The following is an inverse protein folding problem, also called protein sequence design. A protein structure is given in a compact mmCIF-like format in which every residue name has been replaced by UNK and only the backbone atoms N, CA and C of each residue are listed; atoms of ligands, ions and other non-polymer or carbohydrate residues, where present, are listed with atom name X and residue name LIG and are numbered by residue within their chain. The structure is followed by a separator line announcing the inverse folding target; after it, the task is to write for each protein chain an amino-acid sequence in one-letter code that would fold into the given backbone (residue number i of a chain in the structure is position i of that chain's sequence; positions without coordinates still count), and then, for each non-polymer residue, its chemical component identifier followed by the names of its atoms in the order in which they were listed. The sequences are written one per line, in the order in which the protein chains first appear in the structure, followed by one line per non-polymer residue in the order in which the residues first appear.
data_IF_469537576101
#
_entry.id   IF_469537576101
#
_cell.length_a   1.000
_cell.length_b   1.000
_cell.length_c   1.000
_cell.angle_alpha   90.00
_cell.angle_beta   90.00
_cell.angle_gamma   90.00
#
_symmetry.space_group_name_H-M   'P 1'
#
loop_
_entity.id
_entity.type
_entity.pdbx_description
1 polymer ?
#
# COMPACT_ATOMS: atom_id res chain seq x y z
N UNK A 1 32.19 6.83 -3.62
CA UNK A 1 32.17 5.47 -3.40
C UNK A 1 31.34 5.61 -2.44
N UNK A 2 30.56 4.52 -2.04
CA UNK A 2 29.77 4.83 -1.25
C UNK A 2 28.27 5.41 -1.26
N UNK A 3 27.67 4.41 -1.39
CA UNK A 3 26.46 4.33 -1.25
C UNK A 3 25.77 3.32 -0.51
N UNK A 4 25.47 3.08 0.57
CA UNK A 4 24.80 1.63 0.79
C UNK A 4 23.76 1.99 2.04
N UNK A 5 23.00 3.00 1.91
CA UNK A 5 21.94 3.27 2.93
C UNK A 5 20.32 2.29 2.81
N UNK A 6 19.96 2.17 0.94
CA UNK A 6 19.58 1.69 0.48
C UNK A 6 19.25 0.05 0.79
N UNK A 7 20.45 -0.20 0.84
CA UNK A 7 20.60 -1.84 0.95
C UNK A 7 20.61 -2.54 2.29
N UNK A 8 20.75 -1.82 3.49
CA UNK A 8 20.56 -2.08 4.79
C UNK A 8 19.47 -1.65 5.21
N UNK A 9 18.37 -0.84 4.98
CA UNK A 9 16.91 -0.79 5.06
C UNK A 9 15.98 -2.09 4.14
N UNK A 10 16.40 -2.05 3.24
CA UNK A 10 16.07 -3.54 2.25
C UNK A 10 16.48 -5.08 2.62
N UNK A 11 17.51 -5.32 3.03
CA UNK A 11 17.99 -6.22 4.45
C UNK A 11 16.72 -6.46 5.36
N UNK A 12 17.09 -5.27 5.92
CA UNK A 12 16.13 -5.02 6.92
C UNK A 12 14.41 -5.62 6.59
N UNK A 13 13.96 -5.16 6.04
CA UNK A 13 12.59 -5.57 5.57
C UNK A 13 12.31 -6.80 4.99
N UNK A 14 13.35 -7.51 4.25
CA UNK A 14 13.79 -8.46 3.75
C UNK A 14 13.55 -9.27 5.16
N UNK A 15 14.35 -9.48 6.61
CA UNK A 15 14.46 -10.00 7.43
C UNK A 15 13.13 -9.82 8.46
N UNK A 16 12.41 -8.54 8.66
CA UNK A 16 11.23 -8.39 8.53
C UNK A 16 10.02 -9.59 7.95
N UNK A 17 10.02 -9.30 7.05
CA UNK A 17 9.16 -10.41 6.25
C UNK A 17 9.40 -11.61 6.19
N UNK A 18 10.61 -12.40 6.81
CA UNK A 18 10.96 -13.55 7.07
C UNK A 18 9.87 -13.93 8.04
N UNK A 19 9.83 -13.41 9.03
CA UNK A 19 8.98 -13.43 10.26
C UNK A 19 7.54 -14.13 9.85
N UNK A 20 6.90 -13.85 8.62
CA UNK A 20 5.60 -13.81 7.97
C UNK A 20 5.76 -14.67 7.00
N UNK A 21 6.86 -15.49 6.49
CA UNK A 21 6.93 -16.09 5.10
C UNK A 21 6.23 -17.08 5.12
N UNK A 22 5.89 -17.87 6.79
CA UNK A 22 4.96 -19.12 6.79
C UNK A 22 3.39 -18.86 6.44
N UNK A 23 2.95 -17.97 7.52
CA UNK A 23 1.48 -17.52 7.75
C UNK A 23 1.11 -17.09 6.09
N UNK A 24 2.08 -16.15 5.44
CA UNK A 24 1.36 -15.60 4.23
C UNK A 24 2.05 -16.19 2.73
N UNK A 25 2.46 -17.49 2.93
CA UNK A 25 3.62 -17.90 1.97
C UNK A 25 4.00 -17.30 1.12
N UNK A 26 5.28 -16.34 2.12
CA UNK A 26 5.94 -15.48 0.91
C UNK A 26 6.93 -16.19 0.28
N UNK A 27 7.59 -15.45 -1.05
CA UNK A 27 8.35 -16.34 -1.38
C UNK A 27 9.80 -14.73 -1.26
N UNK A 28 10.06 -14.65 -0.40
CA UNK A 28 11.24 -13.45 -0.28
C UNK A 28 12.48 -13.11 -1.31
N UNK A 29 12.53 -14.52 -2.04
CA UNK A 29 13.38 -13.95 -3.34
C UNK A 29 13.12 -13.31 -4.16
N UNK A 30 11.41 -13.46 -4.19
CA UNK A 30 10.62 -12.62 -5.32
C UNK A 30 10.59 -11.20 -5.34
N UNK A 31 11.08 -10.86 -4.38
CA UNK A 31 10.88 -9.32 -3.73
C UNK A 31 11.75 -8.59 -4.72
N UNK A 32 10.90 -7.78 -5.40
CA UNK A 32 11.19 -6.65 -6.44
C UNK A 32 10.55 -5.34 -6.30
N UNK A 33 10.93 -3.99 -6.68
CA UNK A 33 10.05 -2.89 -6.49
C UNK A 33 9.13 -3.31 -7.58
N UNK A 34 8.05 -2.16 -7.20
CA UNK A 34 6.75 -2.25 -7.85
C UNK A 34 6.39 -0.87 -8.31
N UNK A 35 6.51 0.29 -7.39
CA UNK A 35 6.54 1.83 -8.12
C UNK A 35 7.26 2.37 -7.68
N UNK A 36 7.44 3.24 -7.87
CA UNK A 36 8.24 4.67 -7.17
C UNK A 36 7.04 5.77 -6.92
N UNK A 37 7.35 6.39 -5.87
CA UNK A 37 6.69 7.29 -5.10
C UNK A 37 7.40 8.42 -5.06
N UNK A 38 6.75 9.98 -5.45
CA UNK A 38 7.52 11.07 -5.45
C UNK A 38 7.73 11.31 -3.76
N UNK A 39 7.96 10.83 -2.49
CA UNK A 39 7.92 10.31 -1.37
C UNK A 39 8.98 9.36 -0.92
N UNK A 40 9.31 9.60 0.02
CA UNK A 40 10.26 8.53 0.46
C UNK A 40 9.65 7.16 0.72
N UNK A 41 8.93 6.96 0.65
CA UNK A 41 8.20 5.54 0.24
C UNK A 41 8.56 4.46 -0.88
N UNK A 42 9.16 3.54 -0.34
CA UNK A 42 9.48 2.38 -1.25
C UNK A 42 8.35 1.07 -1.38
N UNK A 43 7.98 0.76 -2.09
CA UNK A 43 7.19 -0.01 -2.97
C UNK A 43 7.76 -1.59 -3.31
N UNK A 44 7.50 -2.50 -2.80
CA UNK A 44 8.18 -3.90 -3.18
C UNK A 44 7.31 -4.75 -3.61
N UNK A 45 7.15 -5.18 -4.30
CA UNK A 45 6.08 -6.68 -5.28
C UNK A 45 6.61 -8.33 -4.41
N UNK A 46 6.06 -8.90 -4.08
CA UNK A 46 6.84 -10.00 -4.18
C UNK A 46 5.46 -11.21 -4.15
N UNK A 47 5.74 -12.45 -4.58
CA UNK A 47 5.04 -13.59 -4.60
C UNK A 47 4.18 -14.19 -3.28
N UNK A 48 2.96 -14.62 -3.12
CA UNK A 48 2.61 -15.04 -1.77
C UNK A 48 1.86 -16.50 -2.43
N UNK A 49 0.97 -17.21 -1.40
CA UNK A 49 0.15 -18.23 -2.16
C UNK A 49 -0.86 -18.18 -0.62
N UNK A 50 -1.13 -17.37 -0.05
CA UNK A 50 -2.01 -17.18 0.58
C UNK A 50 -3.82 -16.59 0.34
N UNK A 51 -4.63 -16.36 1.24
CA UNK A 51 -5.96 -16.18 0.78
C UNK A 51 -6.03 -14.95 0.37
N UNK A 52 -4.97 -13.73 0.60
CA UNK A 52 -5.03 -12.75 0.37
C UNK A 52 -4.52 -12.04 -1.14
N UNK A 53 -4.12 -13.28 -1.76
CA UNK A 53 -3.46 -12.87 -3.10
C UNK A 53 -2.56 -13.58 -3.88
N UNK A 54 -2.23 -13.56 -4.74
CA UNK A 54 -0.38 -14.59 -5.20
C UNK A 54 0.13 -13.25 -5.36
N UNK A 55 0.47 -12.02 -5.41
CA UNK A 55 1.32 -11.03 -4.78
C UNK A 55 0.65 -9.98 -3.79
N UNK A 56 1.82 -9.67 -3.18
CA UNK A 56 1.71 -8.55 -1.56
C UNK A 56 2.59 -7.98 -2.29
N UNK A 57 2.67 -6.27 -1.58
CA UNK A 57 3.32 -5.26 -1.31
C UNK A 57 3.73 -5.05 -0.05
N UNK A 58 5.42 -4.98 0.08
CA UNK A 58 6.06 -4.48 1.15
C UNK A 58 6.26 -3.32 0.47
N UNK A 59 5.92 -2.27 1.88
CA UNK A 59 5.88 -0.93 2.38
C UNK A 59 7.25 -0.56 3.33
N UNK A 60 8.27 0.10 2.60
CA UNK A 60 9.53 0.67 3.12
C UNK A 60 9.09 2.53 3.29
N UNK A 61 8.67 2.32 4.76
CA UNK A 61 8.58 4.17 5.04
C UNK A 61 8.94 4.37 6.03
N UNK A 62 10.27 4.77 6.06
CA UNK A 62 11.38 5.05 6.69
C UNK A 62 11.11 6.66 6.94
N UNK A 63 11.18 6.85 8.30
CA UNK A 63 10.91 8.38 8.86
C UNK A 63 11.83 9.45 8.12
N UNK A 64 10.95 10.79 7.69
CA UNK A 64 10.07 10.68 8.51
C UNK A 64 8.14 11.03 7.88
N UNK A 65 8.63 9.90 7.09
CA UNK A 65 6.73 9.20 6.59
C UNK A 65 6.44 8.60 7.72
N UNK A 66 5.01 9.03 6.90
CA UNK A 66 3.55 8.19 8.38
C UNK A 66 3.36 7.26 8.29
N UNK A 67 3.58 5.72 8.80
CA UNK A 67 2.89 4.93 8.83
C UNK A 67 1.55 4.52 9.68
N UNK A 68 1.47 5.36 10.34
CA UNK A 68 0.40 5.31 11.94
C UNK A 68 -0.66 6.03 10.44
N UNK A 69 -0.81 7.04 10.62
CA UNK A 69 -1.53 7.74 9.82
C UNK A 69 -2.07 7.31 8.51
N UNK A 70 -1.18 6.52 7.81
CA UNK A 70 -1.41 5.83 6.35
C UNK A 70 -2.35 4.35 7.05
N UNK A 71 -2.15 3.66 8.02
CA UNK A 71 -2.82 2.54 8.29
C UNK A 71 -4.74 3.18 8.89
N UNK A 72 -4.51 4.30 9.57
CA UNK A 72 -5.33 5.37 10.24
C UNK A 72 -6.39 5.61 8.99
N UNK A 73 -5.45 6.46 8.01
CA UNK A 73 -6.81 6.76 6.47
C UNK A 73 -7.42 5.45 5.79
N UNK A 74 -6.63 4.42 5.18
CA UNK A 74 -7.12 3.29 5.36
C UNK A 74 -8.30 2.42 5.83
N UNK A 75 -8.21 2.08 7.11
CA UNK A 75 -9.50 1.90 7.94
C UNK A 75 -10.51 2.46 7.76
N UNK A 76 -10.00 4.27 8.02
CA UNK A 76 -11.59 4.90 7.39
C UNK A 76 -12.34 4.43 5.95
N UNK A 77 -11.00 4.54 5.02
CA UNK A 77 -11.70 4.49 4.02
C UNK A 77 -12.07 2.65 3.84
N UNK A 78 -11.64 1.80 4.54
CA UNK A 78 -12.28 0.32 4.28
C UNK A 78 -13.52 0.49 5.18
N UNK A 79 -13.70 1.03 5.94
CA UNK A 79 -15.20 1.12 6.79
C UNK A 79 -16.00 1.64 6.26
N UNK A 80 -15.78 2.82 5.28
CA UNK A 80 -16.70 3.99 4.04
C UNK A 80 -16.59 2.52 2.68
N UNK A 81 -16.50 1.62 2.96
CA UNK A 81 -16.58 0.40 1.72
C UNK A 81 -15.95 0.87 0.44
N UNK A 82 -14.90 1.78 0.65
CA UNK A 82 -13.63 1.76 -0.25
C UNK A 82 -12.91 0.81 -0.59
N UNK A 83 -12.12 0.57 -1.86
CA UNK A 83 -11.62 -0.94 -1.86
C UNK A 83 -10.03 0.21 -1.82
N UNK A 84 -9.37 -0.14 -0.85
CA UNK A 84 -8.33 0.14 -0.03
C UNK A 84 -7.28 -1.37 -0.12
N UNK A 85 -5.72 -0.82 0.05
CA UNK A 85 -4.37 -1.71 0.23
C UNK A 85 -5.15 -2.34 1.87
N UNK A 86 -5.50 -3.55 1.94
CA UNK A 86 -5.72 -4.09 3.14
C UNK A 86 -4.32 -4.18 3.68
N UNK A 87 -4.48 -3.34 4.86
CA UNK A 87 -2.70 -3.64 5.95
C UNK A 87 -2.90 -4.99 6.71
N UNK A 88 -1.92 -5.64 6.16
CA UNK A 88 -1.69 -7.26 6.78
C UNK A 88 -1.39 -7.03 8.37
N UNK A 89 0.09 -6.41 8.05
CA UNK A 89 1.25 -6.43 9.13
C UNK A 89 1.71 -4.91 9.12
N UNK A 90 2.23 -4.51 10.43
CA UNK A 90 2.48 -3.21 10.65
C UNK A 90 3.79 -3.36 11.31
N UNK A 91 4.86 -2.39 11.10
CA UNK A 91 5.49 -2.20 12.16
C UNK A 91 6.32 -0.58 12.05
N UNK A 92 5.88 0.37 13.25
CA UNK A 92 5.06 1.47 12.98
C UNK A 92 6.82 2.14 13.42
N UNK A 93 7.94 1.22 14.32
CA UNK A 93 8.94 1.76 14.79
C UNK A 93 10.18 1.69 13.77
N UNK A 94 9.87 0.45 12.66
CA UNK A 94 10.63 0.12 11.61
C UNK A 94 10.46 0.98 10.50
N UNK A 95 9.25 1.02 10.42
CA UNK A 95 8.63 1.85 9.22
C UNK A 95 8.07 0.88 7.84
N UNK A 96 7.35 -0.07 8.17
CA UNK A 96 7.66 -0.95 7.45
C UNK A 96 5.79 -1.85 7.68
N UNK A 97 5.50 -1.98 6.35
CA UNK A 97 4.08 -2.90 6.29
C UNK A 97 3.74 -3.93 5.32
N UNK A 98 3.50 -4.66 5.23
CA UNK A 98 2.82 -5.64 4.37
C UNK A 98 1.48 -5.47 3.72
N UNK A 99 0.97 -4.77 2.78
CA UNK A 99 -0.54 -4.51 2.02
C UNK A 99 -0.62 -5.45 1.02
N UNK A 100 -2.00 -5.71 0.90
CA UNK A 100 -2.59 -6.58 -0.27
C UNK A 100 -2.24 -5.74 -1.66
N UNK A 101 -2.21 -6.56 -2.66
CA UNK A 101 -1.66 -6.12 -3.84
C UNK A 101 -2.74 -5.71 -4.95
N UNK A 102 -2.97 -4.24 -5.14
CA UNK A 102 -4.20 -4.06 -5.87
C UNK A 102 -3.83 -4.08 -7.70
N UNK A 103 -2.37 -4.71 -7.72
CA UNK A 103 -2.35 -4.82 -9.04
C UNK A 103 -1.51 -3.60 -9.78
N UNK A 104 -1.23 -3.68 -11.29
CA UNK A 104 -0.39 -2.21 -11.50
C UNK A 104 -1.36 -1.61 -12.83
N UNK A 105 -2.65 -1.94 -12.94
CA UNK A 105 -3.03 -1.88 -13.87
C UNK A 105 -3.71 -0.09 -13.73
N UNK A 106 -3.53 1.19 -13.92
CA UNK A 106 -4.15 2.42 -13.38
C UNK A 106 -5.14 2.91 -14.56
N UNK A 107 -6.06 3.23 -14.02
CA UNK A 107 -7.32 3.92 -15.03
C UNK A 107 -6.41 4.45 -16.52
N UNK A 108 -5.54 5.65 -16.25
CA UNK A 108 -4.75 6.70 -17.88
C UNK A 108 -4.25 5.48 -18.66
N UNK A 109 -3.89 3.99 -17.56
CA UNK A 109 -3.87 3.30 -18.55
C UNK A 109 -4.39 2.57 -19.37
N UNK A 110 -5.45 2.57 -19.25
CA UNK A 110 -6.45 1.65 -19.99
C UNK A 110 -7.69 2.66 -20.13
N UNK A 111 -7.65 3.93 -19.69
CA UNK A 111 -8.71 4.84 -20.11
C UNK A 111 -8.81 5.08 -21.74
N UNK A 112 -10.19 4.51 -22.07
CA UNK A 112 -10.42 5.17 -23.90
C UNK A 112 -11.91 5.63 -24.01
N UNK A 113 -12.20 6.05 -25.21
CA UNK A 113 -13.78 7.23 -25.57
C UNK A 113 -14.51 6.10 -24.90
N UNK A 114 -14.36 4.99 -25.10
CA UNK A 114 -15.62 3.47 -24.84
C UNK A 114 -15.92 3.41 -23.05
N UNK A 115 -14.43 3.46 -22.93
CA UNK A 115 -14.69 2.72 -21.33
C UNK A 115 -14.85 4.01 -20.34
N UNK A 116 -14.21 5.67 -20.77
CA UNK A 116 -14.11 6.60 -20.12
C UNK A 116 -15.43 7.13 -19.16
N UNK A 117 -16.21 6.94 -19.82
CA UNK A 117 -18.03 7.59 -19.08
C UNK A 117 -17.86 6.64 -17.95
N UNK A 118 -18.02 5.34 -18.08
CA UNK A 118 -18.43 3.95 -16.72
C UNK A 118 -17.15 4.66 -15.72
N UNK A 119 -16.20 4.34 -15.91
CA UNK A 119 -15.06 4.40 -15.20
C UNK A 119 -14.52 5.65 -14.56
N UNK A 120 -15.06 6.65 -15.22
CA UNK A 120 -14.88 8.21 -14.71
C UNK A 120 -16.28 8.09 -12.97
N UNK A 121 -17.70 7.55 -13.77
CA UNK A 121 -18.91 7.55 -12.95
C UNK A 121 -18.42 6.46 -11.66
N UNK A 122 -17.42 5.06 -11.96
CA UNK A 122 -17.20 4.62 -11.33
C UNK A 122 -16.00 5.14 -9.89
N UNK A 123 -15.16 5.80 -10.32
CA UNK A 123 -14.42 7.31 -9.52
C UNK A 123 -15.21 7.69 -9.22
N UNK A 124 -16.70 8.28 -9.66
CA UNK A 124 -17.03 9.57 -8.46
C UNK A 124 -17.99 8.61 -7.72
N UNK A 125 -18.50 7.34 -7.74
CA UNK A 125 -19.49 7.01 -6.70
C UNK A 125 -18.48 6.63 -5.51
N UNK A 126 -17.22 5.94 -5.88
CA UNK A 126 -16.12 5.69 -4.45
C UNK A 126 -16.19 7.23 -4.23
N UNK A 127 -15.75 8.25 -4.81
CA UNK A 127 -15.34 9.77 -3.99
C UNK A 127 -17.04 9.97 -3.05
N UNK A 128 -17.75 9.95 -3.62
CA UNK A 128 -19.12 10.31 -2.82
C UNK A 128 -19.45 9.54 -1.76
N UNK A 129 -19.20 8.00 -1.82
CA UNK A 129 -19.34 6.90 -0.87
C UNK A 129 -18.38 7.48 0.30
N UNK A 130 -17.35 7.91 0.07
CA UNK A 130 -15.95 8.02 0.93
C UNK A 130 -16.39 9.76 1.68
N UNK A 131 -16.88 10.74 0.84
CA UNK A 131 -17.44 11.99 1.57
C UNK A 131 -18.70 11.65 2.31
N UNK A 132 -19.29 10.89 2.35
CA UNK A 132 -20.88 10.39 3.12
C UNK A 132 -20.20 10.02 3.95
N UNK A 133 -19.24 9.13 4.51
CA UNK A 133 -18.69 8.61 5.18
C UNK A 133 -17.78 9.27 6.33
N UNK A 134 -17.36 10.47 5.72
CA UNK A 134 -16.57 11.16 6.21
C UNK A 134 -17.15 11.44 7.80
N UNK A 135 -15.96 11.72 8.78
CA UNK A 135 -16.00 12.33 10.17
C UNK A 135 -14.94 13.37 10.34
N UNK A 136 -15.68 14.50 10.85
CA UNK A 136 -15.10 15.10 11.65
C UNK A 136 -14.45 15.15 12.74
N UNK A 137 -13.05 15.59 13.09
CA UNK A 137 -12.38 15.17 14.05
C UNK A 137 -11.48 13.93 14.25
N UNK A 138 -11.59 13.16 13.38
CA UNK A 138 -10.75 11.52 13.44
C UNK A 138 -9.80 11.54 12.95
N UNK A 139 -9.37 12.61 11.76
CA UNK A 139 -8.36 12.91 11.39
C UNK A 139 -7.32 14.40 11.87
N UNK A 140 -5.83 14.58 11.96
CA UNK A 140 -5.90 16.07 12.22
C UNK A 140 -6.02 16.80 11.25
N UNK A 141 -6.45 18.13 11.95
CA UNK A 141 -6.96 19.15 10.91
C UNK A 141 -5.59 19.44 10.27
N UNK A 142 -5.93 19.60 9.11
CA UNK A 142 -5.07 20.33 7.51
C UNK A 142 -4.59 21.68 8.19
N UNK A 143 -3.74 22.19 8.21
CA UNK A 143 -2.91 23.84 8.31
C UNK A 143 -2.17 24.31 7.16
#
# INVERSE_FOLDING_TARGET
MTHIPSDARLNQLRSWLESFAGPYRLNIASLAPASADASFRRYFRLQSDSEHGKTLIAVDAPPPEKCREFVQVAGLLEAANVHVPKILEADFEAGFMLVTDLGNTTYISVLDERNARPMMRAAIDTLIRFQQTAREGVLPSFD
#
